data_IF_438401487296
#
_entry.id   IF_438401487296
#
_cell.length_a   1.000
_cell.length_b   1.000
_cell.length_c   1.000
_cell.angle_alpha   90.00
_cell.angle_beta   90.00
_cell.angle_gamma   90.00
#
_symmetry.space_group_name_H-M   'P 1'
#
loop_
_entity.id
_entity.type
_entity.pdbx_description
1 polymer ?
#
# COMPACT_ATOMS: atom_id res chain seq x y z
N UNK A 1 17.93 0.60 -1.35
CA UNK A 1 16.50 -0.85 -1.63
C UNK A 1 16.60 -0.58 0.09
N UNK A 2 17.03 -1.01 1.11
CA UNK A 2 17.45 -0.81 2.75
C UNK A 2 16.14 -0.43 3.02
N UNK A 3 16.11 0.94 2.82
CA UNK A 3 14.89 2.19 3.51
C UNK A 3 13.87 1.72 2.94
N UNK A 4 13.23 1.33 2.05
CA UNK A 4 12.10 1.15 0.93
C UNK A 4 11.46 -0.11 1.60
N UNK A 5 12.27 -1.33 1.12
CA UNK A 5 11.64 -2.61 2.16
C UNK A 5 11.22 -2.30 3.28
N UNK A 6 11.91 -2.26 4.39
CA UNK A 6 11.79 -1.79 5.71
C UNK A 6 10.11 -0.87 5.74
N UNK A 7 10.30 0.42 5.00
CA UNK A 7 8.78 1.41 4.74
C UNK A 7 7.78 0.13 4.52
N UNK A 8 7.93 -0.82 2.96
CA UNK A 8 6.76 -1.18 2.69
C UNK A 8 6.65 -2.19 3.37
N UNK A 9 7.43 -3.41 4.51
CA UNK A 9 7.19 -3.90 4.98
C UNK A 9 6.07 -3.63 6.72
N UNK A 10 6.56 -2.22 6.90
CA UNK A 10 5.67 -1.89 7.97
C UNK A 10 4.56 -1.49 7.78
N UNK A 11 4.30 -0.89 6.45
CA UNK A 11 3.17 -0.52 6.16
C UNK A 11 2.51 -1.81 5.37
N UNK A 12 2.65 -2.52 5.04
CA UNK A 12 1.50 -3.84 4.75
C UNK A 12 1.41 -4.17 5.99
N UNK A 13 2.47 -4.35 6.72
CA UNK A 13 2.25 -5.18 8.07
C UNK A 13 0.74 -4.15 9.08
N UNK A 14 0.91 -3.06 8.98
CA UNK A 14 0.23 -1.90 9.80
C UNK A 14 -1.03 -2.50 8.77
N UNK A 15 -1.43 -2.31 7.19
CA UNK A 15 -2.56 -2.65 6.89
C UNK A 15 -3.25 -4.03 6.60
N UNK A 16 -2.43 -4.94 6.91
CA UNK A 16 -3.00 -6.03 7.15
C UNK A 16 -3.43 -6.52 8.76
N UNK A 17 -3.37 -5.54 9.62
CA UNK A 17 -3.79 -5.87 11.55
C UNK A 17 -2.64 -6.03 11.71
N UNK A 18 -1.48 -5.83 11.69
CA UNK A 18 -0.68 -6.29 12.66
C UNK A 18 0.09 -5.35 13.61
N UNK A 19 0.75 -5.59 14.48
CA UNK A 19 0.88 -4.69 15.62
C UNK A 19 1.58 -3.55 15.65
N UNK A 20 2.29 -3.35 14.54
CA UNK A 20 3.25 -2.68 14.14
C UNK A 20 2.54 -1.53 13.48
N UNK A 21 2.28 -0.28 14.28
CA UNK A 21 1.77 1.29 13.97
C UNK A 21 2.71 1.89 12.43
N UNK A 22 2.15 2.35 12.02
CA UNK A 22 3.22 2.99 11.01
C UNK A 22 2.87 4.66 11.44
N UNK A 23 4.64 4.86 11.83
CA UNK A 23 4.63 6.21 12.49
C UNK A 23 5.34 7.18 11.66
N UNK A 24 4.70 6.57 9.70
CA UNK A 24 5.83 7.98 9.58
C UNK A 24 4.62 8.94 8.92
N UNK A 25 5.02 9.73 7.78
CA UNK A 25 4.32 10.76 7.24
C UNK A 25 3.15 10.46 7.20
N UNK A 26 2.03 10.96 6.85
CA UNK A 26 0.48 10.85 6.86
C UNK A 26 0.78 10.46 5.41
N UNK A 27 0.08 10.20 4.45
CA UNK A 27 -0.21 9.50 3.18
C UNK A 27 -0.36 10.59 1.77
N UNK A 28 -1.05 11.88 2.53
CA UNK A 28 -0.80 13.04 1.72
C UNK A 28 0.35 13.61 1.99
N UNK A 29 0.89 13.72 3.26
CA UNK A 29 2.60 14.27 3.73
C UNK A 29 3.33 13.98 2.54
N UNK A 30 3.32 12.48 2.96
CA UNK A 30 4.50 11.27 1.69
C UNK A 30 4.66 11.88 0.84
N UNK A 31 3.24 11.61 -0.38
CA UNK A 31 3.08 11.66 -1.97
C UNK A 31 2.70 13.33 -2.27
N UNK A 32 2.77 14.01 -1.64
CA UNK A 32 2.68 15.52 -1.60
C UNK A 32 3.27 15.77 -2.95
N UNK A 33 3.02 16.26 -4.26
CA UNK A 33 4.06 17.08 -5.34
C UNK A 33 4.46 15.87 -5.89
N UNK A 34 4.07 14.57 -5.78
CA UNK A 34 4.56 13.78 -6.75
C UNK A 34 4.03 13.05 -8.04
N UNK A 35 2.97 14.22 -8.28
CA UNK A 35 1.78 13.80 -9.72
C UNK A 35 1.33 12.46 -9.74
N UNK A 36 1.11 11.73 -8.49
CA UNK A 36 0.50 10.35 -8.73
C UNK A 36 -0.76 10.00 -9.00
N UNK A 37 -1.05 9.68 -10.40
CA UNK A 37 -2.02 9.62 -10.63
C UNK A 37 -2.62 8.10 -10.48
N UNK A 38 -4.39 7.77 -10.58
CA UNK A 38 -4.42 6.38 -10.14
C UNK A 38 -3.85 5.66 -11.26
N UNK A 39 -3.29 5.38 -12.25
CA UNK A 39 -2.74 4.46 -12.98
C UNK A 39 -1.86 3.89 -12.01
N UNK A 40 -0.88 4.88 -11.35
CA UNK A 40 0.47 4.48 -10.80
C UNK A 40 -0.22 3.93 -9.33
N UNK A 41 -1.13 4.65 -8.73
CA UNK A 41 -1.59 3.72 -7.81
C UNK A 41 -2.20 2.50 -7.88
N UNK A 42 -2.71 1.97 -8.82
CA UNK A 42 -3.57 0.86 -9.24
C UNK A 42 -2.49 0.37 -9.23
N UNK A 43 -0.67 0.33 -9.97
CA UNK A 43 0.36 -0.40 -10.17
C UNK A 43 0.87 -0.60 -9.13
N UNK A 44 0.69 -0.38 -7.72
CA UNK A 44 1.12 -0.64 -6.57
C UNK A 44 0.29 -1.81 -5.95
N UNK A 45 -0.85 -1.81 -6.86
CA UNK A 45 -2.01 -2.05 -5.70
C UNK A 45 -1.71 -3.74 -6.78
N UNK A 46 -1.58 -3.75 -7.88
CA UNK A 46 -1.75 -4.80 -8.55
C UNK A 46 -0.54 -5.54 -8.56
N UNK A 47 1.19 -5.00 -8.06
CA UNK A 47 2.23 -5.81 -8.06
C UNK A 47 1.96 -6.23 -6.65
N UNK A 48 1.19 -6.23 -5.39
CA UNK A 48 0.95 -6.66 -4.19
C UNK A 48 0.12 -7.29 -4.33
N UNK A 49 -1.12 -7.63 -4.80
CA UNK A 49 -1.44 -8.59 -5.28
C UNK A 49 -1.35 -10.24 -5.82
N UNK A 50 -0.20 -9.52 -6.88
CA UNK A 50 0.23 -10.38 -7.89
C UNK A 50 1.22 -11.10 -6.38
N UNK A 51 2.29 -10.17 -5.56
CA UNK A 51 3.16 -10.79 -4.83
C UNK A 51 2.51 -11.72 -3.53
N UNK A 52 1.31 -11.34 -3.29
CA UNK A 52 0.82 -12.06 -2.28
C UNK A 52 -0.05 -13.27 -3.11
N UNK A 53 -0.19 -13.66 -3.93
CA UNK A 53 -0.70 -15.16 -4.85
C UNK A 53 0.81 -16.03 -4.88
N UNK A 54 1.67 -15.10 -5.27
CA UNK A 54 2.73 -15.61 -5.57
C UNK A 54 3.33 -16.68 -4.49
N UNK A 55 2.67 -16.02 -2.86
CA UNK A 55 2.95 -16.64 -2.15
C UNK A 55 1.80 -17.48 -1.00
N UNK A 56 1.00 -17.96 -2.30
CA UNK A 56 -0.11 -18.63 -1.39
C UNK A 56 -1.18 -18.06 -0.43
N UNK A 57 -0.88 -16.64 -0.44
CA UNK A 57 -2.08 -15.98 0.42
C UNK A 57 -3.50 -16.36 0.12
N UNK A 58 -4.54 -16.23 0.81
CA UNK A 58 -6.08 -16.69 0.36
C UNK A 58 -6.71 -15.61 -0.73
N UNK A 59 -7.36 -15.33 -1.38
CA UNK A 59 -7.94 -14.41 -2.54
C UNK A 59 -8.70 -13.46 -1.22
N UNK A 60 -9.49 -14.26 -0.45
CA UNK A 60 -10.31 -13.16 0.91
C UNK A 60 -8.94 -12.18 1.20
N UNK A 61 -8.12 -12.94 1.78
CA UNK A 61 -7.09 -11.98 2.33
C UNK A 61 -6.26 -11.13 1.16
N UNK A 62 -6.30 -11.16 -0.39
CA UNK A 62 -5.73 -10.31 -0.55
C UNK A 62 -7.06 -9.37 -1.30
N UNK A 63 -8.32 -9.36 -1.60
CA UNK A 63 -9.26 -8.33 -1.47
C UNK A 63 -9.50 -7.57 -0.56
N UNK A 64 -9.25 -8.24 1.09
CA UNK A 64 -9.63 -7.12 2.06
C UNK A 64 -8.34 -6.59 2.15
N UNK A 65 -7.10 -6.61 2.17
CA UNK A 65 -5.94 -6.33 1.69
C UNK A 65 -6.24 -4.86 0.88
N UNK A 66 -5.96 -5.13 -0.24
CA UNK A 66 -7.10 -4.50 -1.67
C UNK A 66 -8.00 -3.30 -1.18
N UNK A 67 -8.83 -3.37 -0.66
CA UNK A 67 -9.93 -2.86 0.05
C UNK A 67 -9.51 -1.56 1.07
N UNK A 68 -8.80 -2.21 1.86
CA UNK A 68 -8.29 -1.03 2.71
C UNK A 68 -6.73 -0.03 2.13
N UNK A 69 -6.02 -0.89 0.78
CA UNK A 69 -5.35 0.21 -0.06
C UNK A 69 -6.39 1.27 -0.70
N UNK A 70 -7.47 0.79 -1.44
CA UNK A 70 -8.32 2.19 -2.05
C UNK A 70 -8.48 3.31 -1.04
N UNK A 71 -8.88 2.80 0.13
CA UNK A 71 -9.40 3.30 1.10
C UNK A 71 -8.59 4.95 1.21
N UNK A 72 -6.79 4.89 0.91
CA UNK A 72 -5.73 5.56 0.98
C UNK A 72 -5.36 6.74 -0.46
N UNK A 73 -6.26 6.21 -1.79
CA UNK A 73 -5.93 6.99 -2.80
C UNK A 73 -6.23 7.85 -3.21
N UNK A 74 -7.77 8.34 -2.25
CA UNK A 74 -8.01 10.21 -1.92
C UNK A 74 -6.71 10.75 -1.33
N UNK A 75 -5.84 10.58 -0.49
CA UNK A 75 -4.87 10.65 0.26
C UNK A 75 -3.39 10.78 -0.90
N UNK A 76 -3.29 10.14 -1.83
CA UNK A 76 -2.08 10.14 -2.57
C UNK A 76 -2.32 10.35 -3.64
N UNK A 77 -3.48 10.33 -4.99
CA UNK A 77 -3.63 10.36 -6.01
C UNK A 77 -4.03 12.03 -5.98
N UNK A 78 -3.13 12.81 -6.95
CA UNK A 78 -3.18 14.15 -7.21
C UNK A 78 -4.12 13.88 -8.54
N UNK A 79 -5.53 15.13 -8.60
CA UNK A 79 -6.20 14.87 -9.28
C UNK A 79 -5.11 16.16 -10.86
#
# INVERSE_FOLDING_TARGET
MKKQRRHQTLFISFAAGGPNQYTGKSMRKAHKGMNIKHEHFMAIVNHLAAALKEFNVSEEDIQAIAEKLMLMEKEIVEA
#
